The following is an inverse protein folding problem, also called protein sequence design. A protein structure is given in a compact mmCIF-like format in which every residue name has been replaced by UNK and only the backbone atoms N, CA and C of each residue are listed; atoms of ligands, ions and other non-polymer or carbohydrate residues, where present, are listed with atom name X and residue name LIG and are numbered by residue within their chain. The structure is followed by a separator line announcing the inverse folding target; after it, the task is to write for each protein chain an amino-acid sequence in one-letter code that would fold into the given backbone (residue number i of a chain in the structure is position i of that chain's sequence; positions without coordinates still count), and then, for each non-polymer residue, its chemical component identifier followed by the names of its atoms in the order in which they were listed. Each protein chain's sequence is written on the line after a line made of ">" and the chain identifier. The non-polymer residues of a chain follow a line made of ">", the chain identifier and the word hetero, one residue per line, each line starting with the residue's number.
data_IF_121407285081
#
_entry.id   IF_121407285081
#
_cell.length_a   1.000
_cell.length_b   1.000
_cell.length_c   1.000
_cell.angle_alpha   90.00
_cell.angle_beta   90.00
_cell.angle_gamma   90.00
#
_symmetry.space_group_name_H-M   'P 1'
#
loop_
_entity.id
_entity.type
_entity.pdbx_description
1 polymer ?
#
# COMPACT_ATOMS: atom_id res chain seq x y z
N UNK A 1 45.38 -36.92 -50.01
CA UNK A 1 46.07 -36.52 -48.79
C UNK A 1 45.50 -34.69 -48.82
N UNK A 2 45.11 -34.18 -47.27
CA UNK A 2 43.75 -33.19 -47.72
C UNK A 2 44.21 -32.12 -47.95
N UNK A 3 43.72 -30.95 -48.71
CA UNK A 3 43.65 -29.39 -48.92
C UNK A 3 43.20 -28.50 -47.84
N UNK A 4 43.65 -27.63 -47.34
CA UNK A 4 43.17 -27.17 -46.16
C UNK A 4 42.45 -26.21 -46.96
N UNK A 5 41.09 -25.62 -46.41
CA UNK A 5 40.36 -24.17 -46.67
C UNK A 5 40.91 -22.89 -45.66
N UNK A 6 40.90 -21.84 -45.82
CA UNK A 6 41.09 -21.03 -45.21
C UNK A 6 39.74 -20.52 -45.28
N UNK A 7 39.10 -20.18 -43.96
CA UNK A 7 37.69 -19.61 -43.54
C UNK A 7 37.74 -17.89 -43.28
N UNK A 8 37.34 -17.36 -43.95
CA UNK A 8 37.84 -16.29 -43.35
C UNK A 8 36.54 -15.32 -42.47
N UNK A 9 36.76 -15.34 -40.96
CA UNK A 9 35.31 -14.60 -40.24
C UNK A 9 36.26 -13.45 -40.19
N UNK A 10 34.81 -12.41 -40.98
CA UNK A 10 34.08 -11.22 -40.68
C UNK A 10 33.51 -10.81 -39.25
N UNK A 11 34.29 -10.33 -38.79
CA UNK A 11 33.56 -9.33 -37.38
C UNK A 11 32.35 -8.41 -37.75
N UNK A 12 31.47 -8.54 -37.38
CA UNK A 12 30.60 -7.62 -37.33
C UNK A 12 30.52 -7.39 -36.28
N UNK A 13 30.72 -5.94 -35.62
CA UNK A 13 30.64 -5.03 -34.91
C UNK A 13 29.06 -4.28 -34.75
N UNK A 14 28.62 -5.37 -33.63
CA UNK A 14 27.50 -4.97 -33.29
C UNK A 14 27.42 -3.53 -32.02
N UNK A 15 26.66 -2.73 -32.65
CA UNK A 15 26.62 -1.29 -31.86
C UNK A 15 25.59 -1.57 -30.58
N UNK A 16 26.18 -1.73 -29.60
CA UNK A 16 24.72 -2.22 -28.27
C UNK A 16 24.48 -0.79 -28.20
N UNK A 17 23.66 -0.03 -27.99
CA UNK A 17 22.90 0.96 -27.83
C UNK A 17 22.64 1.19 -26.40
N UNK A 18 23.52 0.75 -25.46
CA UNK A 18 22.87 1.03 -24.16
C UNK A 18 21.73 2.19 -24.01
N UNK A 19 20.97 1.36 -23.11
CA UNK A 19 19.75 2.73 -22.54
C UNK A 19 20.43 3.27 -21.09
N UNK A 20 20.91 3.80 -20.92
CA UNK A 20 21.60 4.33 -19.13
C UNK A 20 20.15 4.34 -18.95
N UNK A 21 19.23 3.54 -17.85
CA UNK A 21 18.41 3.59 -16.92
C UNK A 21 18.87 4.54 -15.85
N UNK A 22 18.64 5.92 -16.02
CA UNK A 22 18.98 7.35 -14.96
C UNK A 22 18.19 6.46 -13.92
N UNK A 23 19.30 6.83 -13.03
CA UNK A 23 18.45 5.94 -11.68
C UNK A 23 17.07 7.01 -11.12
N UNK A 24 15.84 6.81 -10.75
CA UNK A 24 14.86 7.53 -9.97
C UNK A 24 15.56 8.32 -8.87
N UNK A 25 15.12 10.00 -9.24
CA UNK A 25 16.48 10.78 -8.09
C UNK A 25 14.35 10.30 -6.82
N UNK A 26 14.67 9.80 -5.91
CA UNK A 26 14.37 9.62 -4.65
C UNK A 26 13.54 11.26 -4.43
N UNK A 27 12.61 11.18 -4.06
CA UNK A 27 12.00 12.63 -3.55
C UNK A 27 12.26 13.05 -2.30
N UNK A 28 12.40 11.84 -1.64
CA UNK A 28 13.07 12.22 0.27
C UNK A 28 14.08 12.28 0.63
N UNK A 29 15.12 12.06 -0.57
CA UNK A 29 16.59 12.25 -0.59
C UNK A 29 17.47 13.33 -0.33
N UNK A 30 16.15 14.62 0.22
CA UNK A 30 16.41 16.26 0.37
C UNK A 30 16.07 16.40 2.14
N UNK A 31 15.06 15.61 2.53
CA UNK A 31 14.32 15.37 3.63
C UNK A 31 15.07 14.39 4.87
N UNK A 32 16.61 14.54 4.52
CA UNK A 32 17.12 13.93 5.61
C UNK A 32 17.48 14.28 6.84
N UNK A 33 17.19 13.53 7.91
CA UNK A 33 17.69 13.90 9.35
C UNK A 33 18.52 14.93 9.44
N UNK A 34 18.49 15.94 10.51
CA UNK A 34 19.81 16.69 11.09
C UNK A 34 19.80 16.75 12.29
N UNK A 35 20.79 17.40 12.78
CA UNK A 35 20.84 17.80 14.49
C UNK A 35 19.56 17.95 15.28
N UNK A 36 18.59 18.65 14.73
CA UNK A 36 17.10 18.95 15.58
C UNK A 36 15.88 18.32 14.77
N UNK A 37 15.87 18.08 13.23
CA UNK A 37 14.56 17.09 12.67
C UNK A 37 15.48 15.82 13.11
N UNK A 38 14.47 14.79 12.60
CA UNK A 38 13.99 13.93 12.20
C UNK A 38 13.69 14.01 10.56
N UNK A 39 14.51 13.68 9.88
CA UNK A 39 13.97 13.39 8.80
C UNK A 39 12.91 12.30 7.96
N UNK A 40 11.77 12.99 6.72
CA UNK A 40 11.03 12.12 6.34
C UNK A 40 11.38 10.46 5.67
N UNK A 41 12.72 10.71 5.04
CA UNK A 41 13.55 10.13 4.60
C UNK A 41 13.68 8.55 5.54
N UNK A 42 13.99 9.04 6.79
CA UNK A 42 14.66 7.84 7.91
C UNK A 42 12.96 7.58 8.31
N UNK A 43 11.82 8.07 8.32
CA UNK A 43 10.90 7.58 8.70
C UNK A 43 9.96 6.82 7.63
N UNK A 44 10.46 7.01 6.19
CA UNK A 44 9.85 6.42 5.26
C UNK A 44 10.66 4.92 4.94
N UNK A 45 11.59 4.47 5.68
CA UNK A 45 12.75 3.70 5.51
C UNK A 45 12.64 2.94 6.44
N UNK A 46 11.98 3.45 7.65
CA UNK A 46 11.45 2.37 9.01
C UNK A 46 10.09 1.85 8.44
N UNK A 47 9.61 2.65 8.05
CA UNK A 47 8.02 2.17 7.84
C UNK A 47 8.58 1.08 6.78
N UNK A 48 9.05 1.07 5.41
CA UNK A 48 9.53 0.50 4.64
C UNK A 48 10.00 -1.14 5.04
N UNK A 49 11.22 -1.00 5.97
CA UNK A 49 11.40 -1.93 6.71
C UNK A 49 10.50 -2.80 7.37
N UNK A 50 9.18 -2.04 8.05
CA UNK A 50 8.39 -2.89 8.66
C UNK A 50 7.54 -3.92 7.42
N UNK A 51 7.32 -3.01 6.56
CA UNK A 51 6.53 -3.71 5.24
C UNK A 51 7.41 -4.63 4.90
N UNK A 52 8.62 -4.54 4.51
CA UNK A 52 9.51 -5.68 4.29
C UNK A 52 9.51 -6.88 4.69
N UNK A 53 9.05 -6.83 6.03
CA UNK A 53 9.07 -8.07 7.44
C UNK A 53 7.78 -8.53 7.11
N UNK A 54 6.33 -7.87 7.01
CA UNK A 54 5.33 -8.15 6.75
C UNK A 54 5.00 -8.43 5.33
N UNK A 55 5.18 -8.05 4.24
CA UNK A 55 5.16 -8.64 2.69
C UNK A 55 6.02 -9.89 2.85
N UNK A 56 7.12 -10.40 3.62
CA UNK A 56 7.79 -11.90 3.06
C UNK A 56 7.12 -13.01 4.13
N UNK A 57 6.20 -12.01 5.56
CA UNK A 57 5.43 -13.39 6.54
C UNK A 57 4.64 -13.57 5.48
N UNK A 58 3.62 -12.72 4.42
CA UNK A 58 1.85 -12.90 4.25
C UNK A 58 1.67 -12.72 2.82
N UNK A 59 3.45 -13.24 2.09
CA UNK A 59 3.19 -13.29 0.81
C UNK A 59 2.93 -11.72 -0.31
N UNK A 60 2.56 -10.42 0.96
CA UNK A 60 1.89 -9.61 0.41
C UNK A 60 3.60 -8.77 -0.40
N UNK A 61 2.93 -7.30 -1.05
CA UNK A 61 3.67 -6.73 -1.41
C UNK A 61 3.88 -4.64 -1.13
N UNK A 62 3.16 -4.41 -0.15
CA UNK A 62 2.81 -3.34 0.23
C UNK A 62 4.31 -2.21 0.41
N UNK A 63 3.74 -1.04 -0.14
CA UNK A 63 5.09 -0.42 -0.18
C UNK A 63 4.78 1.01 0.63
N UNK A 64 5.61 2.29 1.37
CA UNK A 64 4.83 3.55 1.87
C UNK A 64 4.54 4.10 0.33
N UNK A 65 3.80 4.93 0.95
CA UNK A 65 3.17 6.62 0.25
C UNK A 65 4.40 7.27 1.39
N UNK A 66 5.25 8.19 0.03
CA UNK A 66 5.70 8.93 0.86
C UNK A 66 4.79 10.03 1.63
N UNK A 67 5.29 10.18 3.36
CA UNK A 67 4.96 11.05 4.23
C UNK A 67 4.83 12.43 3.45
N UNK A 68 3.46 13.43 4.12
CA UNK A 68 3.77 14.97 3.56
C UNK A 68 4.63 15.76 4.24
N UNK A 69 4.97 16.39 3.38
CA UNK A 69 6.39 17.07 3.30
C UNK A 69 6.23 18.01 3.89
N UNK A 70 5.26 18.80 4.52
CA UNK A 70 4.75 19.67 5.37
C UNK A 70 4.85 19.06 6.95
N UNK A 71 5.25 17.75 7.25
CA UNK A 71 5.30 17.42 8.78
C UNK A 71 6.72 17.95 9.15
N UNK A 72 7.57 17.93 10.07
CA UNK A 72 8.67 18.44 11.25
C UNK A 72 8.03 17.72 12.52
N UNK A 73 9.16 17.18 12.81
CA UNK A 73 8.95 16.49 14.28
C UNK A 73 10.58 16.36 14.59
N UNK A 74 10.79 16.65 16.20
CA UNK A 74 12.28 16.52 16.41
C UNK A 74 12.79 15.30 16.22
N UNK A 75 14.29 15.44 16.11
CA UNK A 75 15.00 14.33 15.60
C UNK A 75 14.84 13.17 17.14
N UNK A 76 14.65 11.98 16.62
CA UNK A 76 14.75 10.94 17.51
C UNK A 76 16.12 10.52 17.90
N UNK A 77 16.14 10.28 19.49
CA UNK A 77 17.27 9.79 20.03
C UNK A 77 17.18 8.75 20.30
N UNK A 78 16.60 7.75 19.86
CA UNK A 78 16.65 6.14 19.90
C UNK A 78 16.10 6.17 18.64
N UNK A 79 16.24 4.62 18.30
CA UNK A 79 15.83 3.69 17.06
C UNK A 79 14.19 4.05 17.26
N UNK A 80 13.94 4.10 15.69
CA UNK A 80 12.38 3.96 15.95
C UNK A 80 11.64 2.57 15.85
N UNK A 81 10.45 2.92 15.90
CA UNK A 81 9.74 2.06 16.07
C UNK A 81 8.33 1.94 15.26
N UNK A 82 8.01 0.67 14.58
CA UNK A 82 6.46 0.85 13.61
C UNK A 82 5.62 -0.47 14.42
N UNK A 83 4.48 -0.05 13.81
CA UNK A 83 3.07 -1.16 14.10
C UNK A 83 2.11 -0.74 12.91
N UNK A 84 1.33 -1.78 12.66
CA UNK A 84 -0.19 -1.62 11.85
C UNK A 84 -0.46 -0.42 12.33
N UNK A 85 -1.36 0.50 11.84
CA UNK A 85 -2.72 1.66 12.18
C UNK A 85 -3.64 1.74 11.50
N UNK A 86 -4.70 2.52 11.77
CA UNK A 86 -5.61 3.41 10.59
C UNK A 86 -5.17 4.24 10.97
N UNK A 87 -5.13 5.15 9.26
CA UNK A 87 -5.09 6.78 9.44
C UNK A 87 -5.96 7.47 8.24
N UNK A 88 -6.38 7.85 8.74
CA UNK A 88 -7.69 8.47 7.53
C UNK A 88 -8.67 7.62 6.88
N UNK A 89 -9.34 6.15 7.18
CA UNK A 89 -9.37 4.83 6.57
C UNK A 89 -8.86 4.63 5.92
N UNK A 90 -6.88 4.47 5.91
CA UNK A 90 -6.15 4.22 5.07
C UNK A 90 -5.81 2.85 5.65
N UNK A 91 -5.19 1.94 5.46
CA UNK A 91 -4.17 1.40 6.10
C UNK A 91 -2.69 2.17 6.30
N UNK A 92 -1.86 2.08 7.27
CA UNK A 92 -1.01 2.18 7.40
C UNK A 92 -0.22 1.88 8.54
N UNK A 93 1.42 2.12 8.35
CA UNK A 93 2.03 1.84 9.20
C UNK A 93 2.44 3.63 10.34
N UNK A 94 2.13 3.17 11.57
CA UNK A 94 2.84 3.93 12.83
C UNK A 94 4.07 3.95 13.19
N UNK A 95 4.74 4.94 12.84
CA UNK A 95 6.37 5.09 12.98
C UNK A 95 6.22 6.03 14.33
N UNK A 96 7.06 5.68 15.33
CA UNK A 96 6.73 6.32 16.43
C UNK A 96 8.49 6.26 16.96
N UNK A 97 8.65 7.59 17.59
CA UNK A 97 9.50 7.89 18.50
C UNK A 97 9.29 8.28 20.05
N UNK A 98 10.13 7.36 20.93
CA UNK A 98 9.83 7.45 22.60
C UNK A 98 10.47 8.32 22.89
N UNK A 99 11.80 9.12 22.76
CA UNK A 99 12.37 10.38 22.71
C UNK A 99 13.08 10.90 21.94
N UNK A 100 13.05 11.97 22.57
CA UNK A 100 13.63 13.08 21.49
C UNK A 100 14.71 13.34 22.06
N UNK A 101 15.85 14.31 20.96
CA UNK A 101 17.52 15.18 21.81
C UNK A 101 16.98 15.98 22.00
N UNK A 102 15.94 17.30 21.42
CA UNK A 102 15.62 18.70 22.24
C UNK A 102 14.69 18.15 23.48
N UNK A 103 15.69 19.28 24.23
CA UNK A 103 14.23 19.64 25.21
C UNK A 103 13.13 19.74 25.28
N UNK A 104 12.87 20.13 23.92
CA UNK A 104 11.67 20.78 23.69
C UNK A 104 9.98 19.94 24.62
N UNK A 105 9.11 20.76 24.31
CA UNK A 105 7.85 20.05 25.13
C UNK A 105 7.46 18.56 24.44
N UNK A 106 7.92 18.25 22.92
CA UNK A 106 7.22 16.98 22.06
C UNK A 106 8.46 16.47 22.66
N UNK A 107 8.73 15.41 23.54
CA UNK A 107 9.40 14.50 23.97
C UNK A 107 9.75 13.16 23.12
N UNK A 108 8.22 12.89 22.49
CA UNK A 108 8.08 11.51 21.58
C UNK A 108 6.74 12.43 20.88
N UNK A 109 6.88 11.07 19.66
CA UNK A 109 5.84 11.41 18.58
C UNK A 109 5.63 10.40 17.99
N UNK A 110 4.57 10.30 17.22
CA UNK A 110 3.88 9.55 16.50
C UNK A 110 3.28 9.89 15.18
N UNK A 111 3.99 9.18 13.72
CA UNK A 111 3.58 9.53 12.54
C UNK A 111 3.31 8.16 11.74
N UNK A 112 1.20 8.47 11.14
CA UNK A 112 0.93 7.39 10.58
C UNK A 112 1.84 7.75 8.82
N UNK A 113 2.49 6.65 8.13
CA UNK A 113 2.74 6.62 7.04
C UNK A 113 1.67 5.42 6.15
N UNK A 114 0.91 6.59 5.20
CA UNK A 114 0.28 5.84 4.23
C UNK A 114 0.98 4.60 3.95
N UNK A 115 0.15 3.46 3.47
CA UNK A 115 1.07 2.64 2.52
C UNK A 115 0.28 2.32 1.50
N UNK A 116 0.29 1.18 0.17
CA UNK A 116 -0.43 1.13 -1.26
C UNK A 116 0.06 -0.81 -1.64
N UNK A 117 -0.34 -0.41 -2.78
CA UNK A 117 -0.24 -1.69 -3.15
C UNK A 117 -0.69 -1.71 -4.22
N UNK A 118 0.11 -1.97 -5.63
CA UNK A 118 -0.40 -2.03 -6.97
C UNK A 118 -1.62 -3.81 -6.81
N UNK A 119 -0.87 -4.82 -6.42
CA UNK A 119 -1.70 -5.85 -6.13
C UNK A 119 -2.98 -6.06 -5.19
N UNK A 120 -2.90 -5.09 -4.46
CA UNK A 120 -3.83 -5.28 -3.23
C UNK A 120 -5.13 -4.48 -3.83
N UNK A 121 -6.55 -4.83 -3.32
CA UNK A 121 -7.79 -3.72 -3.17
C UNK A 121 -7.82 -2.70 -2.50
N UNK A 122 -7.70 -1.39 -2.30
CA UNK A 122 -7.56 -0.33 -1.20
C UNK A 122 -9.14 -0.93 -0.39
N UNK A 123 -9.21 -0.63 0.67
CA UNK A 123 -10.89 -0.67 1.40
C UNK A 123 -11.63 0.64 0.84
N UNK A 124 -11.05 1.56 0.35
CA UNK A 124 -11.35 2.65 0.35
C UNK A 124 -12.51 2.18 -1.08
N UNK A 125 -11.99 1.84 -2.40
CA UNK A 125 -12.88 1.02 -3.22
C UNK A 125 -13.70 -0.19 -2.89
N UNK A 126 -13.51 -0.44 -2.02
CA UNK A 126 -14.51 -1.76 -1.88
C UNK A 126 -16.07 -0.82 -0.79
N UNK A 127 -15.61 0.07 -0.34
CA UNK A 127 -16.23 0.77 0.41
C UNK A 127 -17.86 2.04 -0.71
N UNK A 128 -16.39 2.49 -1.41
CA UNK A 128 -16.92 3.49 -2.75
C UNK A 128 -18.19 2.36 -3.52
N UNK A 129 -17.82 0.60 -3.81
CA UNK A 129 -18.60 0.16 -4.31
C UNK A 129 -19.84 -0.53 -3.51
N UNK A 130 -19.73 -0.39 -2.30
CA UNK A 130 -21.17 -0.79 -1.41
C UNK A 130 -21.76 0.41 -1.23
N UNK A 131 -21.35 2.05 -1.23
CA UNK A 131 -21.88 2.69 -1.11
C UNK A 131 -22.67 3.24 -2.87
N UNK A 132 -22.56 2.70 -3.54
CA UNK A 132 -22.98 3.26 -4.73
C UNK A 132 -24.12 1.67 -5.13
N UNK A 133 -23.40 0.78 -4.28
CA UNK A 133 -24.74 -0.36 -4.89
C UNK A 133 -25.83 0.37 -3.72
N UNK A 134 -25.56 0.47 -2.24
CA UNK A 134 -26.96 1.38 -1.17
C UNK A 134 -27.47 2.13 -2.24
N UNK A 135 -26.78 3.47 -2.97
CA UNK A 135 -27.71 4.31 -3.38
C UNK A 135 -28.35 3.95 -4.54
N UNK A 136 -28.27 2.74 -5.42
CA UNK A 136 -28.96 2.60 -6.73
C UNK A 136 -30.42 1.16 -6.39
N UNK A 137 -30.03 1.00 -4.81
CA UNK A 137 -31.30 0.31 -4.29
C UNK A 137 -32.24 0.59 -3.32
N UNK A 138 -32.83 1.70 -3.76
CA UNK A 138 -33.97 2.20 -2.50
C UNK A 138 -34.63 1.78 -2.22
N UNK A 139 -35.33 0.68 -2.25
CA UNK A 139 -36.02 -0.17 -1.82
C UNK A 139 -35.91 -1.22 -0.73
N UNK A 140 -34.45 -1.04 -0.55
CA UNK A 140 -33.94 -1.48 1.21
C UNK A 140 -33.39 -0.81 1.43
N UNK A 141 -32.88 -0.21 0.95
CA UNK A 141 -31.56 1.19 1.38
C UNK A 141 -32.65 2.09 2.10
N UNK A 142 -32.83 2.63 3.22
CA UNK A 142 -33.79 3.60 3.34
C UNK A 142 -32.80 5.23 3.03
N UNK A 143 -33.28 5.94 2.69
CA UNK A 143 -32.48 7.13 2.53
C UNK A 143 -31.51 7.78 3.10
N UNK A 144 -31.38 7.75 4.24
CA UNK A 144 -30.54 7.90 5.19
C UNK A 144 -29.11 6.62 5.27
N UNK A 145 -29.03 5.74 4.58
CA UNK A 145 -28.24 4.55 5.02
C UNK A 145 -26.92 4.55 4.60
N UNK A 146 -25.64 4.92 5.34
CA UNK A 146 -24.15 5.27 4.66
C UNK A 146 -23.54 3.51 4.81
N UNK A 147 -22.87 3.29 3.67
CA UNK A 147 -21.65 2.51 4.06
C UNK A 147 -20.85 2.43 5.02
N UNK A 148 -20.10 1.40 5.70
CA UNK A 148 -19.51 1.86 6.67
C UNK A 148 -17.89 1.40 5.99
N UNK A 149 -17.14 0.93 5.90
CA UNK A 149 -15.84 0.23 5.72
C UNK A 149 -15.66 -0.88 6.28
N UNK A 150 -15.21 -1.49 5.50
CA UNK A 150 -14.22 -3.40 5.52
C UNK A 150 -13.18 -3.03 6.92
N UNK A 151 -13.48 -4.51 7.55
CA UNK A 151 -12.37 -4.51 8.77
C UNK A 151 -11.34 -4.33 8.35
N UNK A 152 -10.38 -3.33 8.93
CA UNK A 152 -8.94 -3.12 8.62
C UNK A 152 -7.76 -4.50 8.67
N UNK A 153 -8.34 -5.74 9.10
CA UNK A 153 -7.75 -6.81 8.55
C UNK A 153 -8.23 -7.13 7.08
N UNK A 154 -9.02 -6.35 6.50
CA UNK A 154 -9.49 -6.98 5.31
C UNK A 154 -8.26 -6.77 4.12
N UNK A 155 -7.67 -7.89 3.57
CA UNK A 155 -6.49 -8.36 2.48
C UNK A 155 -7.17 -8.83 1.83
N UNK A 156 -7.54 -8.49 0.40
CA UNK A 156 -7.61 -8.95 -0.68
C UNK A 156 -7.11 -8.29 -1.71
N UNK A 157 -6.65 -9.46 -3.18
CA UNK A 157 -6.54 -8.78 -4.24
C UNK A 157 -7.17 -7.72 -5.04
N UNK A 158 -6.15 -7.03 -6.31
CA UNK A 158 -7.21 -6.14 -6.60
C UNK A 158 -8.02 -6.44 -7.47
N UNK A 159 -9.28 -6.31 -7.68
CA UNK A 159 -10.28 -7.00 -8.55
C UNK A 159 -10.03 -6.50 -10.21
N UNK A 160 -9.49 -7.87 -11.22
CA UNK A 160 -9.41 -7.81 -12.43
C UNK A 160 -10.87 -7.26 -13.45
N UNK A 161 -12.26 -7.55 -12.71
CA UNK A 161 -13.16 -7.44 -13.35
C UNK A 161 -14.04 -6.48 -12.39
N UNK A 162 -15.34 -5.30 -12.98
CA UNK A 162 -15.59 -4.62 -11.86
C UNK A 162 -16.49 -5.67 -10.49
N UNK A 163 -16.63 -4.66 -9.82
CA UNK A 163 -16.67 -5.53 -8.00
C UNK A 163 -18.65 -5.10 -8.07
N UNK A 164 -19.10 -6.15 -7.89
CA UNK A 164 -20.60 -6.82 -8.19
C UNK A 164 -20.69 -6.71 -6.48
N UNK A 165 -21.93 -6.44 -5.95
CA UNK A 165 -22.51 -6.28 -4.51
C UNK A 165 -23.67 -6.62 -4.57
N UNK A 166 -24.02 -7.20 -3.11
CA UNK A 166 -25.31 -7.87 -3.07
C UNK A 166 -25.52 -7.66 -1.76
N UNK A 167 -26.74 -7.62 -1.30
CA UNK A 167 -27.15 -7.38 -0.07
C UNK A 167 -27.02 -8.53 1.40
N UNK A 168 -26.52 -8.86 1.86
CA UNK A 168 -26.82 -9.35 2.68
C UNK A 168 -27.51 -9.76 4.12
N UNK A 169 -27.83 -10.99 3.96
CA UNK A 169 -29.38 -11.22 4.96
C UNK A 169 -30.23 -10.36 5.83
N UNK A 170 -31.18 -10.64 6.05
CA UNK A 170 -32.30 -8.91 6.42
C UNK A 170 -32.40 -9.34 7.96
N UNK A 171 -31.81 -10.28 8.80
CA UNK A 171 -32.95 -10.08 9.98
C UNK A 171 -32.09 -9.71 11.23
N UNK A 172 -30.24 -9.35 11.28
CA UNK A 172 -29.70 -9.14 12.32
C UNK A 172 -28.43 -7.81 12.18
N UNK A 173 -28.31 -7.88 11.00
CA UNK A 173 -26.79 -6.90 10.74
C UNK A 173 -27.26 -6.45 9.00
N UNK A 174 -27.26 -5.58 8.76
CA UNK A 174 -27.48 -4.95 7.63
C UNK A 174 -26.42 -4.29 7.14
N UNK A 175 -25.88 -5.39 5.70
CA UNK A 175 -24.72 -5.36 5.85
C UNK A 175 -24.68 -5.57 3.79
N UNK A 176 -23.32 -5.15 3.45
CA UNK A 176 -23.08 -5.57 1.57
C UNK A 176 -22.33 -6.52 1.67
N UNK A 177 -22.34 -7.13 0.94
CA UNK A 177 -21.34 -8.14 0.29
C UNK A 177 -20.50 -7.86 -0.76
N UNK A 178 -19.24 -7.22 -0.84
CA UNK A 178 -18.55 -7.07 -2.29
C UNK A 178 -17.98 -8.27 -3.00
N UNK A 179 -17.97 -8.64 -4.04
CA UNK A 179 -17.63 -9.41 -4.83
C UNK A 179 -16.92 -9.19 -5.66
N UNK A 180 -15.45 -9.96 -5.45
CA UNK A 180 -14.45 -10.05 -6.81
C UNK A 180 -14.94 -11.40 -7.47
N UNK A 181 -14.98 -11.56 -8.45
CA UNK A 181 -15.08 -12.41 -9.25
C UNK A 181 -14.28 -12.96 -9.94
N UNK A 182 -12.95 -11.95 -10.57
CA UNK A 182 -11.79 -12.51 -10.66
C UNK A 182 -10.62 -11.51 -9.91
N UNK A 183 -9.16 -11.71 -10.02
CA UNK A 183 -8.49 -10.98 -9.41
C UNK A 183 -7.28 -10.85 -10.02
N UNK A 184 -6.54 -9.60 -10.16
CA UNK A 184 -5.25 -9.69 -11.07
C UNK A 184 -3.99 -10.52 -11.20
N UNK A 185 -3.76 -11.25 -9.96
CA UNK A 185 -3.03 -11.84 -9.47
C UNK A 185 -3.75 -13.09 -8.97
N UNK A 186 -2.93 -14.27 -9.33
CA UNK A 186 -3.80 -15.76 -8.93
C UNK A 186 -2.76 -16.50 -8.02
N UNK A 187 -1.94 -15.91 -7.57
CA UNK A 187 -1.02 -16.70 -6.87
C UNK A 187 -0.21 -16.28 -5.38
N UNK A 188 -0.38 -16.32 -4.52
CA UNK A 188 -0.91 -17.65 -3.56
C UNK A 188 -2.51 -17.95 -3.17
N UNK A 189 -3.07 -16.36 -3.40
CA UNK A 189 -4.27 -16.25 -3.14
C UNK A 189 -5.72 -16.60 -3.60
N UNK A 190 -6.54 -17.15 -3.43
CA UNK A 190 -7.95 -17.15 -4.15
C UNK A 190 -8.30 -16.03 -5.38
N UNK A 191 -9.01 -16.80 -6.09
CA UNK A 191 -9.06 -15.79 -7.62
C UNK A 191 -9.68 -14.95 -7.63
N UNK A 192 -11.03 -15.30 -6.30
CA UNK A 192 -12.23 -14.48 -6.20
C UNK A 192 -12.01 -14.41 -4.33
N UNK A 193 -12.84 -13.09 -4.57
CA UNK A 193 -13.39 -13.15 -3.15
C UNK A 193 -14.45 -12.56 -2.41
N UNK A 194 -14.93 -12.37 -1.14
CA UNK A 194 -16.20 -11.92 -1.04
C UNK A 194 -15.93 -10.62 0.34
N UNK A 195 -16.24 -9.76 0.43
CA UNK A 195 -15.85 -8.71 1.51
C UNK A 195 -17.34 -7.91 2.26
N UNK A 196 -17.58 -8.05 3.53
CA UNK A 196 -18.63 -7.80 4.05
C UNK A 196 -18.80 -6.29 4.64
N UNK A 197 -19.23 -5.49 4.33
CA UNK A 197 -18.91 -3.95 4.61
C UNK A 197 -20.43 -3.68 5.30
N UNK A 198 -20.47 -3.14 6.45
CA UNK A 198 -21.54 -2.85 7.16
C UNK A 198 -22.08 -1.47 7.09
N UNK A 199 -23.27 -1.33 7.01
CA UNK A 199 -24.31 -0.32 6.51
C UNK A 199 -25.01 0.25 7.40
N UNK A 200 -24.72 1.87 8.43
CA UNK A 200 -25.05 2.29 9.07
C UNK A 200 -26.36 3.42 8.75
#
# INVERSE_FOLDING_TARGET
>A
MNSAILAILSAGAALAGGVTTEPAIDPLAKYRSNDEIHGLYEVRAEAKDFLDRQNARDGTDWRPIDPDIRIVVDRCAVPLKSKWTMFESRKSVLVSCSRTVTSAPQRRWELPVSIGSDRLQRNYDIHEAALKFIRSEPTRGGANQEAGYPSASTMVYKCAVPLKAEWRNKDVELSVDIICAKTIDSAPMPRSWRVRVPVT
#
